data_IF_119843179611
#
_entry.id   IF_119843179611
#
_cell.length_a   1.000
_cell.length_b   1.000
_cell.length_c   1.000
_cell.angle_alpha   90.00
_cell.angle_beta   90.00
_cell.angle_gamma   90.00
#
_symmetry.space_group_name_H-M   'P 1'
#
loop_
_entity.id
_entity.type
_entity.pdbx_description
1 polymer ?
#
# COMPACT_ATOMS: atom_id res chain seq x y z
N UNK A 1 -19.20 -5.63 18.80
CA UNK A 1 -19.51 -5.03 17.50
C UNK A 1 -20.84 -5.63 16.77
N UNK A 2 -21.64 -4.61 16.42
CA UNK A 2 -22.53 -5.35 15.11
C UNK A 2 -22.28 -4.90 13.86
N UNK A 3 -21.48 -6.04 13.13
CA UNK A 3 -20.90 -5.63 11.74
C UNK A 3 -22.65 -5.29 10.72
N UNK A 4 -22.52 -4.25 10.26
CA UNK A 4 -23.11 -3.88 9.64
C UNK A 4 -22.86 -4.80 7.80
N UNK A 5 -23.90 -5.46 7.33
CA UNK A 5 -23.60 -5.83 6.36
C UNK A 5 -24.33 -5.32 5.07
N UNK A 6 -23.88 -3.95 5.17
CA UNK A 6 -23.69 -3.20 4.48
C UNK A 6 -22.50 -2.72 4.07
N UNK A 7 -21.99 -2.51 5.00
CA UNK A 7 -20.36 -2.14 4.71
C UNK A 7 -19.65 -3.13 4.02
N UNK A 8 -19.16 -2.90 2.44
CA UNK A 8 -18.82 -3.68 1.78
C UNK A 8 -16.96 -3.68 2.54
N UNK A 9 -16.62 -3.49 3.62
CA UNK A 9 -15.27 -3.91 4.32
C UNK A 9 -15.45 -4.42 5.45
N UNK A 10 -17.26 -4.77 5.66
CA UNK A 10 -17.56 -5.37 7.50
C UNK A 10 -17.17 -6.71 7.33
N UNK A 11 -17.25 -7.50 6.16
CA UNK A 11 -16.44 -8.92 6.10
C UNK A 11 -14.68 -8.28 5.36
N UNK A 12 -14.11 -9.56 5.75
CA UNK A 12 -12.51 -9.67 5.08
C UNK A 12 -12.61 -9.55 4.06
N UNK A 13 -12.04 -8.35 3.30
CA UNK A 13 -10.99 -8.72 1.78
C UNK A 13 -10.23 -9.69 1.75
N UNK A 14 -10.84 -10.82 1.43
CA UNK A 14 -10.25 -12.25 0.69
C UNK A 14 -9.17 -12.03 -0.60
N UNK A 15 -8.36 -12.79 -0.82
CA UNK A 15 -7.96 -13.32 -1.92
C UNK A 15 -8.94 -12.99 -3.68
N UNK A 16 -9.85 -13.66 -3.19
CA UNK A 16 -11.09 -13.12 -4.01
C UNK A 16 -11.59 -11.87 -4.89
N UNK A 17 -11.94 -11.33 -3.26
CA UNK A 17 -12.31 -9.76 -3.95
C UNK A 17 -11.12 -8.72 -4.54
N UNK A 18 -9.54 -9.65 -4.14
CA UNK A 18 -8.99 -8.55 -4.71
C UNK A 18 -7.95 -9.65 -6.20
N UNK A 19 -9.04 -10.37 -6.50
CA UNK A 19 -8.52 -10.79 -8.19
C UNK A 19 -9.60 -10.40 -9.21
N UNK A 20 -9.76 -9.41 -9.62
CA UNK A 20 -10.19 -9.05 -11.54
C UNK A 20 -8.52 -8.28 -11.84
N UNK A 21 -8.27 -7.87 -13.06
CA UNK A 21 -6.84 -7.46 -13.63
C UNK A 21 -6.91 -5.93 -13.37
N UNK A 22 -5.59 -5.62 -13.03
CA UNK A 22 -5.48 -3.63 -13.04
C UNK A 22 -3.97 -3.89 -13.34
N UNK A 23 -3.59 -2.51 -13.68
CA UNK A 23 -2.81 -2.05 -14.55
C UNK A 23 -1.55 -1.85 -13.50
N UNK A 24 -0.59 -1.95 -13.67
CA UNK A 24 0.28 -1.51 -12.75
C UNK A 24 0.49 0.23 -12.64
N UNK A 25 0.69 1.01 -11.75
CA UNK A 25 0.90 2.63 -10.96
C UNK A 25 2.19 2.29 -11.10
N UNK A 26 2.70 3.84 -11.21
CA UNK A 26 4.04 3.92 -11.32
C UNK A 26 4.32 5.29 -11.16
N UNK A 27 5.76 5.54 -10.84
CA UNK A 27 6.00 6.80 -10.85
C UNK A 27 7.44 6.79 -9.78
N UNK A 28 7.65 7.85 -9.25
CA UNK A 28 9.21 8.66 -8.60
C UNK A 28 9.45 8.72 -7.53
N UNK A 29 10.32 8.69 -6.67
CA UNK A 29 10.80 9.31 -5.34
C UNK A 29 11.02 10.49 -5.86
N UNK A 30 10.01 12.07 -4.87
CA UNK A 30 10.33 13.40 -5.05
C UNK A 30 10.78 14.02 -3.75
N UNK A 31 10.79 13.11 -2.81
CA UNK A 31 11.41 13.29 -1.66
C UNK A 31 11.54 12.00 -1.23
N UNK A 32 13.32 12.12 -0.26
CA UNK A 32 13.86 11.19 0.50
C UNK A 32 14.06 11.32 2.02
N UNK A 33 13.28 9.96 2.85
CA UNK A 33 13.30 10.43 4.10
C UNK A 33 14.44 9.77 4.99
N UNK A 34 14.99 10.13 6.12
CA UNK A 34 15.79 9.45 6.94
C UNK A 34 15.49 8.79 8.09
N UNK A 35 14.02 8.35 8.60
CA UNK A 35 13.41 8.32 9.98
C UNK A 35 12.99 6.85 10.04
N UNK A 36 13.47 6.79 11.43
CA UNK A 36 12.72 5.55 11.92
C UNK A 36 12.08 6.26 13.33
N UNK A 37 10.35 5.94 13.41
CA UNK A 37 9.83 6.20 14.81
C UNK A 37 9.30 4.76 15.39
N UNK A 38 9.73 5.02 16.50
CA UNK A 38 8.55 4.06 17.66
C UNK A 38 7.48 4.91 18.00
N UNK A 39 6.39 4.03 18.12
CA UNK A 39 5.22 4.44 18.57
C UNK A 39 4.56 5.39 18.00
N UNK A 40 4.60 5.76 16.52
CA UNK A 40 4.06 6.33 15.72
C UNK A 40 2.54 6.21 15.81
N UNK A 41 1.34 5.30 16.09
CA UNK A 41 0.29 4.91 16.50
C UNK A 41 -0.64 5.68 15.04
N UNK A 42 -0.11 4.90 13.82
CA UNK A 42 -0.75 5.29 12.31
C UNK A 42 -2.05 4.49 12.08
N UNK A 43 -3.12 4.70 12.26
CA UNK A 43 -4.43 4.29 12.33
C UNK A 43 -4.92 3.96 10.80
N UNK A 44 -4.56 2.38 10.37
CA UNK A 44 -4.77 2.12 8.65
C UNK A 44 -6.01 2.02 8.96
N UNK A 45 -6.99 2.88 7.89
CA UNK A 45 -8.43 2.54 7.12
C UNK A 45 -8.83 1.25 7.19
N UNK A 46 -9.85 1.29 6.82
CA UNK A 46 -10.78 0.04 7.01
C UNK A 46 -10.58 -0.26 5.15
N UNK A 47 -10.80 0.42 4.52
CA UNK A 47 -10.39 0.32 2.82
C UNK A 47 -9.04 -0.09 2.43
N UNK A 48 -9.22 -1.17 1.93
CA UNK A 48 -8.17 -2.23 1.27
C UNK A 48 -7.51 -1.55 0.19
N UNK A 49 -8.06 -0.58 -0.71
CA UNK A 49 -8.19 -0.36 -1.64
C UNK A 49 -8.30 1.15 -1.97
N UNK A 50 -7.70 2.09 -2.68
CA UNK A 50 -7.15 3.41 -3.12
C UNK A 50 -6.98 3.65 -4.48
N UNK A 51 -8.25 3.90 -5.78
CA UNK A 51 -7.92 5.19 -6.61
C UNK A 51 -6.69 6.14 -6.68
N UNK A 52 -5.64 6.07 -7.52
CA UNK A 52 -4.90 6.87 -7.21
C UNK A 52 -4.61 7.90 -8.46
N UNK A 53 -4.65 9.28 -8.65
CA UNK A 53 -4.75 10.19 -10.22
C UNK A 53 -3.24 10.26 -10.09
N UNK A 54 -3.06 10.00 -11.24
CA UNK A 54 -1.57 10.72 -12.28
C UNK A 54 -1.47 11.94 -11.43
N UNK A 55 -0.26 12.39 -10.79
CA UNK A 55 0.43 13.71 -10.39
C UNK A 55 0.49 13.70 -8.85
N UNK A 56 -0.46 13.09 -8.36
CA UNK A 56 -0.91 12.94 -7.24
C UNK A 56 0.54 12.66 -6.11
N UNK A 57 0.87 13.13 -4.94
CA UNK A 57 2.26 12.88 -4.21
C UNK A 57 1.96 12.02 -3.04
N UNK A 58 2.71 11.24 -2.69
CA UNK A 58 1.98 10.22 -1.38
C UNK A 58 3.20 10.11 -0.28
N UNK A 59 2.86 9.81 0.59
CA UNK A 59 3.94 10.23 1.57
C UNK A 59 4.33 8.05 1.62
N UNK A 60 5.42 7.53 1.24
CA UNK A 60 5.30 6.36 1.74
C UNK A 60 6.32 5.80 2.99
N UNK A 61 5.40 4.37 3.67
CA UNK A 61 5.84 4.00 5.04
C UNK A 61 6.59 2.92 5.14
N UNK A 62 7.18 2.63 5.56
CA UNK A 62 7.53 0.80 5.65
C UNK A 62 7.56 0.58 7.50
N UNK A 63 6.78 -0.57 7.91
CA UNK A 63 6.73 -1.32 8.57
C UNK A 63 7.10 -2.93 8.14
N UNK A 64 7.80 -3.64 9.51
CA UNK A 64 8.12 -5.07 9.54
C UNK A 64 6.54 -5.69 10.45
N UNK A 65 5.80 -4.82 10.97
CA UNK A 65 4.63 -5.79 11.82
C UNK A 65 3.95 -6.19 10.96
N UNK A 66 3.55 -7.41 11.13
CA UNK A 66 2.72 -8.24 10.45
C UNK A 66 1.60 -8.09 10.86
N UNK A 67 0.78 -7.64 12.02
CA UNK A 67 -0.32 -6.91 12.27
C UNK A 67 -0.75 -5.55 11.54
N UNK A 68 0.24 -4.94 10.78
CA UNK A 68 -0.49 -3.49 10.04
C UNK A 68 -0.92 -4.13 8.96
N UNK A 69 -2.48 -4.04 8.85
CA UNK A 69 -3.09 -4.70 7.91
C UNK A 69 -4.94 -3.73 8.61
N UNK A 70 -5.38 -3.47 7.07
CA UNK A 70 -6.48 -2.29 6.88
C UNK A 70 -7.34 -2.20 8.36
N UNK A 71 -7.58 -1.28 8.97
CA UNK A 71 -8.68 -1.33 9.89
C UNK A 71 -7.04 -1.59 11.61
N UNK A 72 -6.23 -1.86 11.42
CA UNK A 72 -5.56 -2.21 12.12
C UNK A 72 -4.56 -0.38 12.07
N UNK A 73 -3.59 -1.09 13.63
CA UNK A 73 -2.37 0.19 13.96
C UNK A 73 -0.80 -0.17 13.09
N UNK A 74 -0.37 0.44 12.97
CA UNK A 74 1.73 0.14 12.77
C UNK A 74 2.29 1.14 14.09
N UNK A 75 2.93 0.90 14.43
CA UNK A 75 3.75 1.92 16.08
C UNK A 75 5.09 2.08 15.49
N UNK A 76 5.47 1.12 14.61
CA UNK A 76 7.27 0.71 14.77
C UNK A 76 7.56 1.47 12.99
N UNK A 77 8.31 2.34 12.55
CA UNK A 77 8.00 2.90 11.31
C UNK A 77 9.45 2.77 10.61
N UNK A 78 9.63 3.14 9.34
CA UNK A 78 10.47 4.14 9.13
C UNK A 78 9.86 4.88 7.43
N UNK A 79 10.21 5.89 7.62
CA UNK A 79 10.02 6.88 6.05
C UNK A 79 10.66 6.68 5.55
N UNK A 80 10.01 6.14 4.27
CA UNK A 80 11.19 6.18 3.38
C UNK A 80 10.90 7.14 2.55
N UNK A 81 10.36 8.23 1.81
CA UNK A 81 9.89 9.13 0.92
C UNK A 81 8.65 9.45 0.68
N UNK A 82 8.57 11.11 -0.51
CA UNK A 82 7.55 10.88 -0.91
C UNK A 82 7.60 10.55 -2.19
N UNK A 83 6.67 10.05 -3.13
CA UNK A 83 6.14 9.44 -4.06
C UNK A 83 5.21 10.75 -5.18
N UNK A 84 5.72 10.31 -6.64
CA UNK A 84 4.81 11.03 -7.27
C UNK A 84 4.26 9.84 -8.32
N UNK A 85 2.98 9.72 -8.23
CA UNK A 85 2.47 8.83 -9.26
C UNK A 85 2.52 9.11 -10.84
N UNK A 86 3.39 9.19 -11.42
CA UNK A 86 3.50 9.43 -13.02
C UNK A 86 2.30 8.74 -13.76
N UNK A 87 2.08 7.69 -13.58
CA UNK A 87 0.94 6.83 -13.34
C UNK A 87 -0.12 6.18 -12.24
N UNK A 88 -1.33 6.29 -12.01
CA UNK A 88 -1.96 6.48 -11.38
C UNK A 88 -2.40 5.01 -11.72
N UNK A 89 -3.48 4.64 -10.71
CA UNK A 89 -3.96 3.40 -10.86
C UNK A 89 -5.13 2.75 -9.60
N UNK A 90 -5.64 1.96 -9.78
CA UNK A 90 -6.14 0.71 -8.30
C UNK A 90 -4.79 -0.16 -7.46
N UNK A 91 -4.58 1.08 -6.45
CA UNK A 91 -4.01 0.11 -5.38
C UNK A 91 -4.38 -0.75 -4.43
N UNK A 92 -4.21 -1.68 -4.05
CA UNK A 92 -5.26 -2.17 -2.96
C UNK A 92 -4.01 -3.55 -2.14
N UNK A 93 -4.25 -3.15 -0.95
CA UNK A 93 -3.48 -3.79 0.62
C UNK A 93 -3.28 -5.75 -0.37
N UNK A 94 -1.68 -5.97 0.00
CA UNK A 94 -0.98 -7.03 -0.72
C UNK A 94 -0.28 -6.91 -2.31
N UNK A 95 -0.19 -5.91 -2.92
CA UNK A 95 0.04 -5.20 -3.86
C UNK A 95 1.85 -5.28 -3.77
N UNK A 96 2.14 -5.63 -4.51
CA UNK A 96 3.70 -5.67 -4.73
C UNK A 96 4.47 -4.30 -4.55
N UNK A 97 5.71 -4.22 -4.19
CA UNK A 97 6.21 -2.38 -4.00
C UNK A 97 7.39 -2.82 -4.50
N UNK A 98 7.44 -2.16 -5.43
CA UNK A 98 9.22 -2.30 -6.17
C UNK A 98 9.70 -0.67 -6.06
N UNK A 99 10.81 -0.99 -5.92
CA UNK A 99 11.69 -0.04 -6.82
C UNK A 99 13.34 -0.10 -7.24
N UNK A 100 13.10 0.53 -8.41
CA UNK A 100 14.13 -0.07 -9.86
C UNK A 100 14.57 -1.58 -9.83
N UNK A 101 12.99 -2.04 -9.96
CA UNK A 101 12.93 -3.66 -10.11
C UNK A 101 13.20 -4.13 -8.91
N UNK A 102 13.46 -3.78 -7.66
CA UNK A 102 13.73 -4.77 -6.71
C UNK A 102 12.19 -4.53 -6.16
N UNK A 103 11.61 -5.65 -5.83
CA UNK A 103 10.58 -5.66 -4.36
C UNK A 103 11.28 -5.41 -3.15
N UNK A 104 10.30 -4.39 -2.72
CA UNK A 104 10.98 -4.17 -1.41
C UNK A 104 9.64 -4.22 -0.06
N UNK A 105 8.60 -4.15 -0.34
CA UNK A 105 7.93 -4.49 0.78
C UNK A 105 6.20 -5.03 0.12
N UNK A 106 5.32 -4.77 0.44
CA UNK A 106 4.05 -5.05 0.06
C UNK A 106 2.87 -4.10 0.38
N UNK A 107 1.99 -3.99 0.34
CA UNK A 107 1.24 -2.65 0.43
C UNK A 107 0.23 -3.42 1.36
N UNK A 108 0.51 -2.44 2.51
CA UNK A 108 -0.33 -2.99 3.63
C UNK A 108 -1.74 -1.81 4.10
N UNK A 109 -1.77 -1.03 3.88
CA UNK A 109 -3.07 -0.39 3.85
C UNK A 109 -2.79 1.03 3.75
N UNK A 110 -3.31 2.19 4.12
CA UNK A 110 -3.51 3.85 4.16
C UNK A 110 -3.72 4.43 5.42
N UNK A 111 -3.37 5.53 5.64
CA UNK A 111 -3.71 6.62 6.39
C UNK A 111 -4.17 7.90 5.86
N UNK A 112 -4.81 8.62 6.67
CA UNK A 112 -5.47 9.57 6.32
C UNK A 112 -5.19 10.81 7.36
N UNK A 113 -3.72 10.85 8.52
CA UNK A 113 -3.80 11.48 8.88
C UNK A 113 -3.26 13.26 8.89
N UNK A 114 -2.93 13.06 7.41
CA UNK A 114 -2.34 14.47 6.57
C UNK A 114 -3.18 14.43 5.60
N UNK A 115 -4.53 14.25 5.60
CA UNK A 115 -5.71 14.82 4.59
C UNK A 115 -5.97 15.60 4.65
N UNK A 116 -6.27 16.56 3.87
CA UNK A 116 -6.44 16.50 2.50
C UNK A 116 -4.90 16.73 1.53
N UNK A 117 -4.20 16.97 2.07
CA UNK A 117 -2.39 17.61 1.61
C UNK A 117 -1.88 15.96 1.19
N UNK A 118 -1.46 15.15 1.70
CA UNK A 118 -1.18 13.92 1.08
C UNK A 118 -1.52 12.59 2.13
N UNK A 119 -2.04 11.83 1.59
CA UNK A 119 -2.07 9.81 2.32
C UNK A 119 -1.15 9.21 2.79
N UNK A 120 -0.38 8.94 3.22
CA UNK A 120 0.14 7.84 4.12
C UNK A 120 -0.16 6.44 3.26
N UNK A 121 1.06 5.81 2.35
CA UNK A 121 0.49 4.60 2.09
C UNK A 121 1.55 3.66 2.70
N UNK A 122 1.08 2.71 3.44
CA UNK A 122 2.12 1.95 4.93
C UNK A 122 2.10 0.86 3.43
N UNK A 123 3.41 0.43 3.52
CA UNK A 123 4.10 -0.57 2.93
C UNK A 123 4.86 -1.76 4.44
N UNK A 124 4.28 -2.84 4.12
CA UNK A 124 5.15 -4.06 4.82
C UNK A 124 6.16 -4.78 4.56
N UNK A 125 7.19 -5.00 4.84
CA UNK A 125 8.76 -5.87 4.23
C UNK A 125 9.54 -5.35 5.17
N UNK A 126 10.59 -6.40 4.75
CA UNK A 126 12.50 -6.80 5.76
C UNK A 126 13.15 -5.49 5.49
N UNK A 127 13.62 -5.95 6.78
CA UNK A 127 14.55 -4.52 7.11
C UNK A 127 14.06 -2.73 7.17
N UNK A 128 13.93 -2.89 8.39
CA UNK A 128 13.14 -1.31 8.87
C UNK A 128 14.44 -0.15 8.85
N UNK A 129 14.94 -0.13 7.56
CA UNK A 129 15.93 1.14 7.39
C UNK A 129 14.73 2.57 6.30
N UNK A 130 15.25 3.42 6.62
CA UNK A 130 14.61 4.57 5.86
C UNK A 130 15.26 4.48 4.73
N UNK A 131 13.91 5.61 3.72
CA UNK A 131 14.80 5.60 2.29
C UNK A 131 16.05 6.18 1.91
N UNK A 132 16.98 6.88 3.17
CA UNK A 132 18.39 7.59 2.78
C UNK A 132 19.01 6.49 2.81
N UNK A 133 19.50 5.29 3.73
CA UNK A 133 19.74 4.77 4.54
C UNK A 133 19.89 3.27 3.49
N UNK A 134 18.42 3.16 3.38
CA UNK A 134 18.08 2.28 1.88
C UNK A 134 19.03 2.36 0.33
N UNK A 135 19.56 3.73 0.48
CA UNK A 135 20.23 4.07 -0.50
C UNK A 135 19.47 4.44 -1.83
N UNK A 136 17.94 4.71 -1.71
CA UNK A 136 16.76 5.36 -2.29
C UNK A 136 17.27 6.51 -2.75
N UNK A 137 17.44 6.95 -4.19
CA UNK A 137 17.00 8.68 -4.58
C UNK A 137 16.56 9.47 -5.07
N UNK A 138 16.34 10.63 -5.25
CA UNK A 138 15.88 11.23 -5.79
C UNK A 138 15.08 10.32 -7.14
N UNK A 139 14.04 10.63 -7.74
CA UNK A 139 13.83 10.30 -8.91
C UNK A 139 14.27 8.70 -9.32
N UNK A 140 14.31 8.04 -8.50
CA UNK A 140 14.07 6.41 -8.02
C UNK A 140 12.79 6.10 -8.56
N UNK A 141 12.52 5.40 -9.79
CA UNK A 141 11.26 4.66 -9.76
C UNK A 141 10.65 3.86 -9.01
N UNK A 142 9.25 4.35 -9.20
CA UNK A 142 8.69 2.71 -7.89
C UNK A 142 7.73 2.06 -9.19
N UNK A 143 7.07 0.79 -8.88
CA UNK A 143 5.95 0.28 -9.38
C UNK A 143 5.64 -0.36 -8.53
N UNK A 144 3.80 -0.04 -8.11
CA UNK A 144 2.97 -0.82 -7.60
C UNK A 144 2.19 -2.10 -8.50
N UNK A 145 1.95 -3.70 -8.20
CA UNK A 145 2.10 -5.03 -9.11
C UNK A 145 1.03 -5.48 -8.45
N UNK A 146 -0.40 -5.74 -9.26
CA UNK A 146 -0.84 -6.60 -8.73
C UNK A 146 -0.48 -8.23 -8.14
N UNK A 147 -0.28 -8.83 -7.28
CA UNK A 147 0.49 -10.50 -7.33
C UNK A 147 -0.32 -11.10 -8.52
N UNK A 148 -1.40 -11.06 -8.80
CA UNK A 148 -2.04 -11.50 -9.91
C UNK A 148 -1.72 -11.37 -11.38
N UNK A 149 -0.98 -10.25 -11.58
CA UNK A 149 -1.14 -9.68 -13.15
C UNK A 149 -1.95 -9.63 -13.73
N UNK A 150 -1.76 -9.42 -15.36
CA UNK A 150 -2.70 -9.09 -16.10
C UNK A 150 -3.86 -9.77 -16.51
N UNK A 151 -3.21 -11.25 -15.76
CA UNK A 151 -4.55 -13.01 -16.02
C UNK A 151 -5.18 -12.80 -14.69
N UNK A 152 -6.28 -12.57 -14.60
CA UNK A 152 -7.22 -13.21 -13.33
C UNK A 152 -8.05 -14.29 -13.70
N UNK A 153 -8.69 -15.27 -12.85
CA UNK A 153 -9.02 -16.17 -13.04
C UNK A 153 -10.19 -16.09 -13.22
N UNK A 154 -10.65 -16.91 -14.49
CA UNK A 154 -11.87 -17.55 -14.52
C UNK A 154 -12.61 -18.00 -13.08
N UNK A 155 -14.17 -18.18 -12.70
CA UNK A 155 -15.01 -17.85 -11.80
C UNK A 155 -14.67 -19.82 -11.51
N UNK A 156 -14.11 -20.47 -10.75
CA UNK A 156 -14.92 -21.48 -10.13
C UNK A 156 -16.63 -21.35 -9.87
N UNK A 157 -17.30 -21.81 -10.42
CA UNK A 157 -18.52 -21.68 -10.01
C UNK A 157 -18.68 -22.44 -8.17
N UNK A 158 -19.05 -21.48 -7.61
CA UNK A 158 -19.63 -22.16 -6.42
C UNK A 158 -20.69 -22.43 -7.25
N UNK A 159 -21.60 -23.20 -7.49
CA UNK A 159 -23.05 -23.90 -6.76
C UNK A 159 -22.71 -24.17 -5.45
N UNK A 160 -23.45 -23.20 -5.21
CA UNK A 160 -24.06 -23.18 -3.64
C UNK A 160 -25.61 -23.44 -3.94
N UNK A 161 -26.14 -24.57 -3.06
CA UNK A 161 -27.44 -25.05 -3.27
C UNK A 161 -28.50 -23.78 -2.96
#
# INVERSE_FOLDING_TARGET
MTIDRRDPYAGGYGEDRANYPRSPSQGIFVAVLHRIVPDRGLRLIREHARCIRGGEIHELILTEEETAIPGAEADLIAYLGFIEFTKGGVVVAGDRFFVNNTEIARVAGYDETHMPNHMNIVVRGKGLVPGFDRGIMLGDRFTIVSPYGDRRFTATTSAAP
#
